data_IF_774312343946
#
_entry.id   IF_774312343946
#
_cell.length_a   1.000
_cell.length_b   1.000
_cell.length_c   1.000
_cell.angle_alpha   90.00
_cell.angle_beta   90.00
_cell.angle_gamma   90.00
#
_symmetry.space_group_name_H-M   'P 1'
#
loop_
_entity.id
_entity.type
_entity.pdbx_description
1 polymer ?
#
# COMPACT_ATOMS: atom_id res chain seq x y z
N UNK A 1 34.32 20.01 -14.97
CA UNK A 1 34.60 18.77 -14.18
C UNK A 1 33.15 19.29 -13.01
N UNK A 2 31.94 18.38 -13.82
CA UNK A 2 31.97 17.03 -13.99
C UNK A 2 31.96 15.86 -12.73
N UNK A 3 30.78 16.39 -11.88
CA UNK A 3 30.63 15.17 -10.73
C UNK A 3 29.57 14.42 -11.09
N UNK A 4 29.80 13.67 -12.17
CA UNK A 4 29.08 13.01 -12.25
C UNK A 4 28.81 11.86 -11.13
N UNK A 5 27.81 11.97 -10.31
CA UNK A 5 26.82 10.96 -9.13
C UNK A 5 27.15 9.74 -9.88
N UNK A 6 27.61 8.58 -9.29
CA UNK A 6 27.61 7.52 -9.16
C UNK A 6 26.07 6.94 -9.31
N UNK A 7 25.47 6.68 -9.69
CA UNK A 7 24.48 6.14 -10.05
C UNK A 7 24.44 4.49 -9.80
N UNK A 8 24.92 3.87 -9.10
CA UNK A 8 25.26 2.61 -8.51
C UNK A 8 23.56 2.01 -8.61
N UNK A 9 23.55 1.50 -9.79
CA UNK A 9 22.50 0.76 -10.44
C UNK A 9 22.35 -0.50 -9.06
N UNK A 10 21.65 -0.39 -8.31
CA UNK A 10 21.71 -1.65 -7.32
C UNK A 10 21.33 -3.02 -8.03
N UNK A 11 22.05 -4.01 -7.52
CA UNK A 11 22.13 -4.76 -7.95
C UNK A 11 20.86 -5.59 -8.31
N UNK A 12 19.98 -6.27 -9.70
CA UNK A 12 19.01 -7.25 -9.36
C UNK A 12 18.48 -7.57 -8.04
N UNK A 13 19.57 -8.55 -7.56
CA UNK A 13 19.17 -9.21 -6.18
C UNK A 13 18.86 -7.87 -5.31
N UNK A 14 19.08 -7.04 -4.72
CA UNK A 14 19.27 -5.91 -4.06
C UNK A 14 17.51 -5.30 -4.11
N UNK A 15 16.85 -5.45 -5.26
CA UNK A 15 15.56 -4.73 -5.53
C UNK A 15 15.04 -5.07 -4.74
N UNK A 16 14.21 -3.92 -4.41
CA UNK A 16 13.17 -3.76 -3.08
C UNK A 16 11.82 -3.20 -3.91
N UNK A 17 10.88 -3.68 -3.32
CA UNK A 17 9.00 -3.73 -3.45
C UNK A 17 8.26 -3.32 -2.50
N UNK A 18 7.59 -1.80 -2.25
CA UNK A 18 6.71 -1.41 -1.31
C UNK A 18 5.38 -1.90 -1.31
N UNK A 19 4.73 -2.00 -0.28
CA UNK A 19 3.25 -2.41 -0.15
C UNK A 19 2.21 -1.67 -0.99
N UNK A 20 2.37 -0.12 -1.36
CA UNK A 20 2.01 0.90 -1.61
C UNK A 20 1.51 -0.02 -3.83
N UNK A 21 1.92 -1.08 -4.15
CA UNK A 21 1.72 -1.96 -4.97
C UNK A 21 1.04 -2.53 -5.46
N UNK A 22 0.28 -2.72 -4.07
CA UNK A 22 -1.01 -3.17 -4.28
C UNK A 22 -2.33 -3.05 -4.73
N UNK A 23 -2.53 -1.25 -5.21
CA UNK A 23 -3.35 -1.08 -5.56
C UNK A 23 -2.96 -0.86 -7.42
N UNK A 24 -1.41 -1.14 -7.79
CA UNK A 24 -0.79 -0.68 -8.60
C UNK A 24 -0.88 -1.93 -9.75
N UNK A 25 -1.32 -1.87 -10.92
CA UNK A 25 -1.34 -2.86 -11.88
C UNK A 25 0.37 -3.10 -11.97
N UNK A 26 1.01 -4.44 -12.04
CA UNK A 26 2.52 -4.99 -12.23
C UNK A 26 2.84 -3.96 -13.44
N UNK A 27 1.90 -3.79 -14.39
CA UNK A 27 2.81 -2.41 -15.77
C UNK A 27 3.32 -1.34 -15.02
N UNK A 28 2.30 -1.05 -14.04
CA UNK A 28 3.04 0.38 -12.69
C UNK A 28 4.09 0.18 -12.13
N UNK A 29 4.35 -0.82 -11.65
CA UNK A 29 5.20 -1.50 -10.68
C UNK A 29 6.45 -2.04 -11.57
N UNK A 30 6.30 -2.00 -12.97
CA UNK A 30 7.44 -1.93 -13.64
C UNK A 30 8.08 -1.03 -14.16
N UNK A 31 7.21 -0.09 -14.84
CA UNK A 31 7.32 0.90 -15.15
C UNK A 31 7.96 2.01 -14.25
N UNK A 32 7.32 1.84 -12.64
CA UNK A 32 8.38 2.74 -11.78
C UNK A 32 9.61 2.49 -11.21
N UNK A 33 9.73 1.06 -11.04
CA UNK A 33 11.08 0.20 -11.15
C UNK A 33 12.15 0.33 -12.16
N UNK A 34 11.48 0.63 -13.37
CA UNK A 34 12.80 0.93 -14.31
C UNK A 34 12.84 3.02 -14.83
N UNK A 35 12.06 3.96 -14.09
CA UNK A 35 11.71 5.48 -13.77
C UNK A 35 13.23 5.55 -13.73
N UNK A 36 14.05 7.11 -13.47
CA UNK A 36 15.08 7.50 -13.12
C UNK A 36 14.31 7.78 -11.09
N UNK A 37 15.68 7.95 -10.60
CA UNK A 37 15.42 7.90 -9.18
C UNK A 37 15.07 9.41 -9.25
N UNK A 38 13.78 9.27 -8.29
CA UNK A 38 12.93 10.87 -8.05
C UNK A 38 12.19 11.25 -9.07
N UNK A 39 11.48 10.42 -9.62
CA UNK A 39 11.16 10.42 -11.49
C UNK A 39 9.25 10.96 -10.93
N UNK A 40 8.76 11.02 -9.52
CA UNK A 40 7.56 11.29 -8.87
C UNK A 40 7.62 13.33 -8.74
N UNK A 41 8.44 13.25 -8.51
CA UNK A 41 8.88 14.98 -8.34
C UNK A 41 8.33 15.89 -9.92
N UNK A 42 8.28 15.08 -11.08
CA UNK A 42 7.71 15.85 -12.08
C UNK A 42 6.34 14.93 -12.76
N UNK A 43 6.62 13.57 -12.47
CA UNK A 43 5.38 13.49 -12.87
C UNK A 43 4.21 13.87 -12.44
N UNK A 44 3.23 13.69 -13.62
CA UNK A 44 1.82 14.52 -13.47
C UNK A 44 0.62 13.55 -12.64
N UNK A 45 0.93 13.65 -11.00
CA UNK A 45 0.23 13.18 -10.14
C UNK A 45 -1.08 14.10 -10.33
N UNK A 46 -2.01 13.31 -10.28
CA UNK A 46 -3.08 13.64 -10.25
C UNK A 46 -3.42 14.12 -8.78
N UNK A 47 -4.38 15.62 -9.25
CA UNK A 47 -4.61 16.45 -7.88
C UNK A 47 -5.74 16.05 -6.75
N UNK A 48 -6.63 15.14 -7.36
CA UNK A 48 -7.27 14.38 -6.49
C UNK A 48 -6.55 13.50 -5.31
N UNK A 49 -4.77 12.95 -5.94
CA UNK A 49 -4.23 12.02 -5.67
C UNK A 49 -3.79 12.75 -4.20
N UNK A 50 -2.95 13.63 -4.68
CA UNK A 50 -2.41 15.34 -4.09
C UNK A 50 -3.13 15.43 -3.13
N UNK A 51 -3.96 16.34 -3.24
CA UNK A 51 -5.14 16.66 -1.77
C UNK A 51 -5.79 15.03 -1.02
N UNK A 52 -5.92 13.86 -1.50
CA UNK A 52 -6.10 12.58 -0.54
C UNK A 52 -4.36 13.07 0.91
N UNK A 53 -3.29 12.93 -0.03
CA UNK A 53 -2.23 12.70 0.66
C UNK A 53 -1.72 14.20 1.75
N UNK A 54 -2.27 15.18 1.37
CA UNK A 54 -2.33 16.46 2.20
C UNK A 54 -3.24 15.86 3.44
N UNK A 55 -4.69 15.59 3.03
CA UNK A 55 -5.78 15.46 4.29
C UNK A 55 -5.35 14.17 5.19
N UNK A 56 -4.45 13.32 4.35
CA UNK A 56 -4.27 12.39 5.30
C UNK A 56 -2.93 12.77 6.27
N UNK A 57 -1.88 13.57 6.04
CA UNK A 57 -0.55 14.67 6.26
C UNK A 57 -1.61 15.16 7.83
N UNK A 58 -2.10 16.19 7.34
CA UNK A 58 -3.23 16.94 8.65
C UNK A 58 -4.08 15.93 9.36
N UNK A 59 -4.55 14.94 8.68
CA UNK A 59 -5.12 14.18 9.70
C UNK A 59 -3.81 13.60 10.93
N UNK A 60 -2.87 13.25 10.10
CA UNK A 60 -1.72 12.47 11.37
C UNK A 60 -0.97 13.36 11.97
N UNK A 61 -0.80 14.67 11.51
CA UNK A 61 -0.26 15.86 12.50
C UNK A 61 -1.25 16.10 13.66
N UNK A 62 -2.67 16.04 13.09
CA UNK A 62 -3.42 16.13 14.49
C UNK A 62 -3.53 15.32 15.38
N UNK A 63 -3.11 13.64 14.96
CA UNK A 63 -2.80 12.69 15.66
C UNK A 63 -1.93 12.45 16.42
N UNK A 64 -0.75 12.77 16.11
CA UNK A 64 0.70 12.93 16.49
C UNK A 64 0.38 14.23 17.41
N UNK A 65 -0.07 15.08 17.63
CA UNK A 65 -0.06 16.51 18.44
C UNK A 65 -0.80 15.58 19.52
N UNK A 66 -1.92 14.92 19.51
CA UNK A 66 -2.83 14.48 20.29
C UNK A 66 -2.17 13.18 21.12
N UNK A 67 -1.32 12.36 20.76
CA UNK A 67 -0.56 11.42 21.25
C UNK A 67 0.46 11.83 22.34
N UNK A 68 1.60 13.46 21.66
CA UNK A 68 2.50 14.01 22.57
C UNK A 68 1.57 14.45 23.73
N UNK A 69 0.48 15.09 23.43
CA UNK A 69 -0.44 15.52 24.61
C UNK A 69 -0.71 14.67 25.76
N UNK A 70 -1.44 13.62 25.31
CA UNK A 70 -2.39 12.36 25.52
C UNK A 70 -1.00 11.63 26.63
N UNK A 71 0.38 11.92 26.52
CA UNK A 71 1.40 10.78 26.98
C UNK A 71 1.27 11.23 28.63
N UNK A 72 0.58 10.01 29.64
CA UNK A 72 0.42 10.19 30.83
C UNK A 72 2.39 9.84 31.65
N UNK A 73 2.12 9.93 32.87
CA UNK A 73 3.78 9.25 33.74
C UNK A 73 3.91 8.29 33.14
N UNK A 74 4.94 7.62 32.82
CA UNK A 74 5.72 6.48 32.09
C UNK A 74 5.27 6.38 30.88
N UNK A 75 5.02 6.94 30.01
CA UNK A 75 4.85 7.06 28.56
C UNK A 75 5.58 7.37 27.96
N UNK A 76 6.03 6.72 26.83
CA UNK A 76 7.25 7.67 26.44
C UNK A 76 7.13 7.83 24.45
N UNK A 77 6.20 8.90 24.10
CA UNK A 77 5.95 9.13 23.11
C UNK A 77 7.36 9.49 22.10
N UNK A 78 7.75 8.64 21.00
CA UNK A 78 8.73 9.00 20.22
C UNK A 78 8.42 9.63 19.07
N UNK A 79 8.38 10.86 18.79
CA UNK A 79 8.43 11.54 17.05
C UNK A 79 9.56 11.61 16.20
N UNK A 80 9.72 10.28 14.83
CA UNK A 80 10.53 10.61 14.57
C UNK A 80 11.05 11.73 13.35
N UNK A 81 9.49 11.84 12.89
CA UNK A 81 9.35 12.67 11.46
C UNK A 81 8.57 14.27 11.30
N UNK A 82 7.52 14.21 12.83
CA UNK A 82 7.44 15.34 12.66
C UNK A 82 6.59 15.65 11.37
N UNK A 83 6.16 16.68 10.50
CA UNK A 83 5.38 17.18 10.19
C UNK A 83 5.74 16.47 8.14
N UNK A 84 6.68 16.42 8.36
CA UNK A 84 7.73 15.59 7.17
C UNK A 84 6.98 14.16 6.53
N UNK A 85 6.05 13.99 6.98
CA UNK A 85 5.35 12.17 7.11
C UNK A 85 4.02 12.39 6.30
N UNK A 86 4.40 12.70 4.49
CA UNK A 86 3.63 12.50 3.67
C UNK A 86 3.24 10.60 3.24
N UNK A 87 2.23 10.74 2.13
CA UNK A 87 1.39 9.54 1.82
C UNK A 87 2.32 9.43 0.05
N UNK A 88 2.98 10.81 -0.51
CA UNK A 88 3.49 10.78 -1.63
C UNK A 88 4.68 10.02 -2.21
N UNK A 89 4.67 9.58 -3.34
CA UNK A 89 5.41 8.64 -3.99
C UNK A 89 7.03 9.67 -3.72
N UNK A 90 8.27 8.79 -3.30
CA UNK A 90 9.64 9.21 -2.93
C UNK A 90 9.28 9.43 -1.24
N UNK A 91 8.27 9.50 -0.71
CA UNK A 91 8.27 9.38 0.69
C UNK A 91 8.62 8.02 1.43
N UNK A 92 10.48 8.27 1.35
CA UNK A 92 10.97 6.54 2.27
C UNK A 92 11.55 7.24 3.08
N UNK A 93 12.07 6.13 4.43
CA UNK A 93 12.73 6.50 4.90
C UNK A 93 13.82 7.01 4.48
N UNK A 94 14.69 7.72 5.70
CA UNK A 94 15.94 8.58 5.15
C UNK A 94 16.89 7.93 6.59
N UNK A 95 17.89 7.45 6.68
CA UNK A 95 19.36 6.68 7.54
C UNK A 95 18.82 7.22 8.89
N UNK A 96 18.80 8.30 8.83
CA UNK A 96 18.93 9.00 10.21
C UNK A 96 17.38 8.98 11.04
N UNK A 97 16.22 9.05 10.25
CA UNK A 97 14.63 8.40 10.34
C UNK A 97 15.07 7.24 10.98
N UNK A 98 15.72 5.89 9.46
CA UNK A 98 15.76 4.38 10.37
C UNK A 98 16.80 4.77 11.87
N UNK A 99 18.11 5.10 12.15
CA UNK A 99 18.20 5.50 13.32
C UNK A 99 17.68 5.67 14.67
N UNK A 100 16.66 6.78 14.40
CA UNK A 100 15.89 7.35 15.24
C UNK A 100 14.68 6.33 15.94
N UNK A 101 14.62 5.47 14.73
CA UNK A 101 13.44 4.51 15.16
C UNK A 101 14.31 3.17 16.13
N UNK A 102 15.60 2.73 15.73
CA UNK A 102 15.73 1.58 16.06
C UNK A 102 16.14 2.17 17.27
N UNK A 103 16.49 3.09 18.07
CA UNK A 103 16.83 3.87 19.15
C UNK A 103 15.58 4.07 19.78
N UNK A 104 14.47 4.51 19.22
CA UNK A 104 13.28 4.47 19.91
C UNK A 104 12.58 3.11 20.65
N UNK A 105 12.97 1.64 19.60
CA UNK A 105 12.41 0.53 19.91
C UNK A 105 13.16 0.14 20.59
N UNK A 106 14.74 0.08 20.93
CA UNK A 106 15.44 -0.41 21.97
C UNK A 106 15.16 -0.01 23.56
N UNK A 107 14.84 1.74 23.55
CA UNK A 107 14.82 2.45 24.36
C UNK A 107 13.48 2.44 25.37
N UNK A 108 12.80 1.21 24.48
CA UNK A 108 11.22 0.81 25.19
C UNK A 108 10.00 1.71 24.94
N UNK A 109 10.28 2.55 23.82
CA UNK A 109 9.39 3.71 23.42
C UNK A 109 7.75 2.95 23.55
N UNK A 110 6.67 3.73 24.03
CA UNK A 110 5.59 3.14 24.17
C UNK A 110 4.64 3.43 22.62
N UNK A 111 5.13 4.18 22.16
CA UNK A 111 4.43 4.79 20.63
C UNK A 111 5.85 5.54 19.65
N UNK A 112 5.87 4.68 18.66
CA UNK A 112 6.86 5.44 17.66
C UNK A 112 6.35 6.03 16.60
N UNK A 113 6.19 7.51 16.53
CA UNK A 113 4.84 7.75 15.65
C UNK A 113 5.95 8.65 14.45
N UNK A 114 5.68 8.03 13.07
CA UNK A 114 5.87 7.93 12.30
C UNK A 114 7.82 7.05 12.12
N UNK A 115 7.74 6.37 12.82
CA UNK A 115 8.67 5.02 12.59
C UNK A 115 8.89 5.04 11.19
N UNK A 116 10.38 5.02 10.86
CA UNK A 116 11.28 4.39 9.66
C UNK A 116 11.54 3.42 9.50
N UNK A 117 10.68 2.23 9.15
CA UNK A 117 11.30 0.95 9.26
C UNK A 117 12.13 0.82 8.20
N UNK A 118 13.45 0.24 8.58
CA UNK A 118 14.63 0.07 7.13
C UNK A 118 13.93 -1.27 5.79
N UNK A 119 14.70 -0.35 4.80
CA UNK A 119 14.37 -1.70 3.90
C UNK A 119 14.97 -3.10 4.37
N UNK A 120 14.30 -4.02 3.38
CA UNK A 120 15.24 -5.55 3.93
C UNK A 120 15.10 -5.82 2.53
N UNK A 121 16.31 -5.83 2.57
CA UNK A 121 16.84 -6.36 0.96
C UNK A 121 16.88 -7.63 0.61
N UNK A 122 16.75 -8.53 1.56
CA UNK A 122 16.78 -9.86 1.96
C UNK A 122 15.64 -10.45 1.67
N UNK A 123 15.12 -10.10 1.81
CA UNK A 123 13.27 -10.62 1.82
C UNK A 123 12.50 -9.26 0.50
N UNK A 124 13.63 -8.72 -1.04
CA UNK A 124 12.99 -7.44 -1.04
C UNK A 124 11.85 -6.47 -0.95
N UNK A 125 12.10 -6.69 0.42
CA UNK A 125 11.02 -5.44 0.81
C UNK A 125 11.19 -3.62 1.06
N UNK A 126 10.79 -3.02 0.44
CA UNK A 126 11.05 -1.52 1.01
C UNK A 126 10.65 -0.80 1.98
N UNK A 127 11.63 -0.40 2.62
CA UNK A 127 11.11 0.57 3.83
C UNK A 127 10.14 1.20 3.64
N UNK A 128 9.29 1.24 5.04
CA UNK A 128 8.82 2.08 4.87
C UNK A 128 7.99 2.93 6.35
N UNK A 129 7.12 3.81 6.27
CA UNK A 129 6.58 4.89 7.46
C UNK A 129 5.57 4.40 7.58
N UNK A 130 5.37 4.31 9.29
CA UNK A 130 4.27 3.53 9.75
C UNK A 130 4.33 4.25 11.40
N UNK A 131 2.93 4.10 12.21
CA UNK A 131 3.68 4.27 13.36
C UNK A 131 3.38 3.13 14.30
N UNK A 132 4.13 2.94 15.01
CA UNK A 132 4.35 1.25 16.02
C UNK A 132 3.94 1.73 17.38
N UNK A 133 3.38 0.88 17.77
CA UNK A 133 2.86 0.43 19.15
C UNK A 133 3.60 -0.63 19.54
N UNK A 134 4.02 -0.06 21.20
CA UNK A 134 4.64 -1.47 22.08
C UNK A 134 3.24 -2.18 22.37
N UNK A 135 3.77 -3.13 23.19
CA UNK A 135 2.24 -4.40 23.14
C UNK A 135 2.68 -5.21 24.46
N UNK A 136 1.51 -5.39 25.25
CA UNK A 136 2.16 -6.00 26.38
C UNK A 136 2.47 -7.97 25.99
N UNK A 137 3.37 -8.26 26.36
CA UNK A 137 4.41 -9.38 25.71
C UNK A 137 5.59 -9.11 25.64
N UNK A 138 5.53 -7.93 25.35
CA UNK A 138 7.00 -7.33 24.38
C UNK A 138 6.83 -7.44 23.00
N UNK A 139 7.53 -6.70 22.41
CA UNK A 139 7.93 -5.93 20.56
C UNK A 139 6.65 -5.31 20.55
N UNK A 140 6.93 -4.92 19.25
CA UNK A 140 6.04 -3.83 18.56
C UNK A 140 4.90 -4.41 17.51
N UNK A 141 4.12 -3.29 17.42
CA UNK A 141 2.72 -3.83 16.24
C UNK A 141 2.87 -2.41 15.33
N UNK A 142 2.25 -2.88 14.01
CA UNK A 142 2.43 -1.81 13.03
C UNK A 142 1.27 -1.16 12.96
N UNK A 143 0.40 0.24 13.05
CA UNK A 143 -0.08 1.06 13.25
C UNK A 143 -0.15 1.77 12.03
N UNK A 144 -1.15 1.84 11.26
CA UNK A 144 -1.74 2.44 9.67
C UNK A 144 -2.28 3.41 10.25
N UNK A 145 -2.14 4.62 10.05
CA UNK A 145 -3.13 6.18 10.40
C UNK A 145 -3.55 6.70 8.64
N UNK A 146 -4.69 6.24 8.65
CA UNK A 146 -5.58 6.13 7.68
C UNK A 146 -6.70 7.28 7.11
N UNK A 147 -6.66 7.60 5.93
CA UNK A 147 -7.81 8.97 5.66
C UNK A 147 -9.17 8.55 5.13
N UNK A 148 -9.67 6.99 5.67
CA UNK A 148 -10.69 7.11 5.47
C UNK A 148 -11.35 5.62 6.54
N UNK A 149 -12.79 5.66 6.06
CA UNK A 149 -13.31 4.93 7.63
C UNK A 149 -13.36 3.25 7.25
N UNK A 150 -12.78 2.66 8.38
CA UNK A 150 -12.25 1.35 8.83
C UNK A 150 -13.71 0.45 9.80
N UNK A 151 -14.72 0.82 10.25
CA UNK A 151 -15.57 0.39 10.78
C UNK A 151 -16.78 1.36 10.54
N UNK A 152 -18.00 0.40 10.54
CA UNK A 152 -18.99 1.32 10.42
C UNK A 152 -20.25 0.64 11.76
N UNK A 153 -21.04 1.33 12.55
CA UNK A 153 -21.90 1.59 13.00
C UNK A 153 -22.45 -0.19 12.91
N UNK A 154 -22.52 -0.79 14.08
CA UNK A 154 -22.98 -2.05 13.51
C UNK A 154 -24.86 -1.92 14.16
N UNK A 155 -25.50 -2.50 13.24
CA UNK A 155 -27.06 -2.66 13.30
C UNK A 155 -27.77 -3.80 13.38
N UNK A 156 -28.49 -4.36 13.91
CA UNK A 156 -28.42 -5.89 14.29
C UNK A 156 -27.60 -6.81 14.95
N UNK A 157 -28.08 -8.22 15.20
CA UNK A 157 -27.27 -9.07 15.40
C UNK A 157 -26.25 -10.08 15.04
N UNK A 158 -26.19 -10.12 13.80
CA UNK A 158 -25.61 -10.83 12.97
C UNK A 158 -23.82 -10.53 12.36
N UNK A 159 -23.08 -9.99 12.37
CA UNK A 159 -22.00 -9.39 12.21
C UNK A 159 -21.22 -9.46 13.51
N UNK A 160 -19.12 -9.77 12.92
CA UNK A 160 -18.66 -10.08 13.90
C UNK A 160 -17.85 -8.60 14.18
N UNK A 161 -17.81 -8.59 15.54
CA UNK A 161 -17.61 -7.42 16.38
C UNK A 161 -16.02 -6.73 15.96
N UNK A 162 -15.90 -5.55 15.67
CA UNK A 162 -14.97 -5.10 16.02
C UNK A 162 -13.67 -4.87 16.82
N UNK A 163 -12.53 -5.70 16.45
CA UNK A 163 -11.56 -5.65 17.70
C UNK A 163 -11.11 -4.26 18.20
N UNK A 164 -10.67 -3.67 19.08
CA UNK A 164 -10.31 -2.00 18.90
C UNK A 164 -9.51 -1.30 19.87
N UNK A 165 -8.71 -1.00 20.02
CA UNK A 165 -7.49 -0.80 20.90
C UNK A 165 -6.93 1.03 21.04
N UNK A 166 -6.36 1.53 22.22
CA UNK A 166 -6.02 2.91 21.51
C UNK A 166 -4.56 2.55 22.17
N UNK A 167 -3.70 3.18 20.84
CA UNK A 167 -2.29 3.28 20.88
C UNK A 167 -1.68 3.32 21.22
N UNK A 168 -1.62 4.39 22.44
CA UNK A 168 -1.11 4.44 23.63
C UNK A 168 -0.73 3.34 24.79
N UNK A 169 -1.94 2.36 24.90
CA UNK A 169 -2.91 1.40 25.86
C UNK A 169 -3.51 0.79 24.88
N UNK A 170 -2.02 -0.63 24.63
CA UNK A 170 -2.84 -1.65 23.94
C UNK A 170 -3.11 -2.68 25.07
N UNK A 171 -4.64 -2.07 24.58
CA UNK A 171 -5.41 -3.27 25.19
C UNK A 171 -6.82 -4.17 24.54
N UNK A 172 -6.53 -4.60 23.20
CA UNK A 172 -7.47 -4.98 22.37
C UNK A 172 -8.57 -5.58 23.16
N UNK A 173 -9.75 -4.94 22.54
CA UNK A 173 -11.31 -5.08 23.32
C UNK A 173 -12.32 -5.17 22.33
N UNK A 174 -13.18 -6.16 21.89
CA UNK A 174 -14.40 -6.42 20.92
C UNK A 174 -15.20 -4.96 21.67
N UNK A 175 -15.89 -4.36 20.50
CA UNK A 175 -16.57 -3.37 20.47
C UNK A 175 -18.14 -4.10 19.79
N UNK A 176 -19.06 -3.51 20.82
CA UNK A 176 -20.11 -4.06 20.71
C UNK A 176 -21.10 -3.29 19.37
N UNK A 177 -20.73 -2.25 19.10
CA UNK A 177 -21.19 -1.00 18.36
C UNK A 177 -20.71 -1.06 17.25
N UNK A 178 -19.42 -1.70 16.77
CA UNK A 178 -18.65 -1.40 15.66
C UNK A 178 -18.55 -2.55 14.94
N UNK A 179 -18.68 -2.40 13.30
CA UNK A 179 -18.31 -3.71 13.08
C UNK A 179 -17.46 -3.04 11.64
N UNK A 180 -16.35 -4.05 11.68
CA UNK A 180 -15.21 -3.63 10.53
C UNK A 180 -15.84 -3.65 9.36
N UNK A 181 -14.84 -2.29 9.06
CA UNK A 181 -14.77 -2.36 7.20
C UNK A 181 -13.59 -2.71 6.72
N UNK A 182 -13.05 -3.63 5.74
CA UNK A 182 -12.16 -4.38 5.32
C UNK A 182 -11.55 -3.40 4.14
N UNK A 183 -10.54 -3.36 4.44
CA UNK A 183 -9.68 -2.68 2.99
C UNK A 183 -8.63 -3.48 2.76
N UNK A 184 -8.72 -4.21 2.04
CA UNK A 184 -7.08 -5.10 1.32
C UNK A 184 -5.77 -4.87 1.51
N UNK A 185 -5.63 -2.90 0.87
CA UNK A 185 -4.97 -1.98 0.65
C UNK A 185 -4.48 -1.98 2.20
N UNK A 186 -5.16 -2.05 3.17
CA UNK A 186 -4.49 -1.90 4.58
C UNK A 186 -4.00 -2.84 4.98
N UNK A 187 -4.40 -3.96 4.86
CA UNK A 187 -4.14 -5.14 5.48
C UNK A 187 -2.50 -5.75 4.65
N UNK A 188 -2.54 -5.58 3.61
CA UNK A 188 -0.91 -5.56 2.98
C UNK A 188 0.12 -4.81 3.36
N UNK A 189 -0.40 -3.42 3.76
CA UNK A 189 0.45 -2.56 4.14
C UNK A 189 1.25 -3.00 5.41
N UNK A 190 0.11 -3.37 6.52
CA UNK A 190 0.07 -4.23 7.38
C UNK A 190 1.46 -5.71 7.74
N UNK A 191 0.97 -6.23 7.03
CA UNK A 191 1.97 -7.23 6.17
C UNK A 191 3.05 -7.06 6.02
N UNK A 192 3.36 -5.94 5.30
CA UNK A 192 5.02 -5.85 5.19
C UNK A 192 5.26 -5.04 5.77
N UNK A 193 4.89 -4.00 6.62
CA UNK A 193 5.34 -3.46 8.27
C UNK A 193 5.80 -4.49 9.14
N UNK A 194 4.99 -5.81 9.49
CA UNK A 194 4.82 -7.04 10.14
C UNK A 194 6.09 -7.56 9.73
N UNK A 195 6.61 -7.93 8.60
CA UNK A 195 7.61 -8.81 8.34
C UNK A 195 9.06 -7.30 8.42
N UNK A 196 8.96 -6.30 7.96
CA UNK A 196 10.29 -5.26 8.23
C UNK A 196 10.13 -5.24 9.61
N UNK A 197 9.16 -5.49 10.67
CA UNK A 197 9.78 -5.27 11.94
C UNK A 197 10.49 -6.68 12.26
N UNK A 198 9.86 -8.24 11.97
CA UNK A 198 10.52 -9.47 12.23
C UNK A 198 11.89 -9.10 11.66
N UNK A 199 12.37 -8.61 10.30
CA UNK A 199 13.85 -8.29 9.93
C UNK A 199 14.58 -7.55 10.87
N UNK A 200 14.18 -6.72 11.53
CA UNK A 200 15.03 -5.67 12.62
C UNK A 200 14.94 -6.86 14.39
N UNK A 201 14.32 -8.09 14.41
CA UNK A 201 13.95 -8.44 15.38
C UNK A 201 13.00 -7.55 16.72
N UNK A 202 11.88 -6.33 16.41
CA UNK A 202 11.22 -5.96 16.96
C UNK A 202 9.85 -6.29 17.20
N UNK A 203 9.54 -6.94 15.75
CA UNK A 203 8.11 -7.84 16.05
C UNK A 203 7.84 -8.20 17.06
N UNK A 204 5.92 -8.09 17.59
CA UNK A 204 5.50 -9.05 18.64
C UNK A 204 5.56 -10.18 18.43
N UNK A 205 5.32 -11.17 19.61
CA UNK A 205 5.05 -12.48 19.20
C UNK A 205 4.10 -13.26 18.69
N UNK A 206 3.09 -12.10 18.31
CA UNK A 206 1.89 -12.51 16.71
C UNK A 206 1.82 -11.47 16.25
N UNK A 207 1.61 -12.07 14.43
CA UNK A 207 0.84 -10.99 13.60
C UNK A 207 -0.27 -10.44 13.65
N UNK A 208 -0.38 -9.31 14.43
CA UNK A 208 -0.77 -8.16 14.76
C UNK A 208 -1.04 -7.24 13.76
N UNK A 209 -1.80 -6.29 13.51
CA UNK A 209 -1.91 -4.89 13.06
C UNK A 209 -3.16 -4.16 13.28
N UNK A 210 -2.66 -2.62 13.41
CA UNK A 210 -3.69 -2.24 13.92
C UNK A 210 -3.95 -0.86 12.75
N UNK A 211 -5.15 -0.31 12.37
CA UNK A 211 -5.63 0.62 11.47
C UNK A 211 -6.67 1.53 12.19
N UNK A 212 -5.79 2.93 12.49
CA UNK A 212 -6.63 3.93 13.10
C UNK A 212 -7.71 4.85 11.66
N UNK A 213 -8.47 4.63 11.55
CA UNK A 213 -9.32 5.25 10.87
C UNK A 213 -10.11 6.30 10.65
N UNK A 214 -11.19 7.18 9.79
CA UNK A 214 -11.31 8.36 9.60
C UNK A 214 -12.60 8.24 10.30
N UNK A 215 -12.71 9.65 11.68
CA UNK A 215 -13.76 9.13 12.47
C UNK A 215 -13.40 8.56 13.29
N UNK A 216 -12.30 7.73 13.62
CA UNK A 216 -12.61 6.79 15.37
C UNK A 216 -11.52 7.63 15.94
N UNK A 217 -11.85 7.38 17.32
CA UNK A 217 -10.25 7.57 18.51
C UNK A 217 -9.70 6.49 18.68
N UNK A 218 -9.80 5.15 18.23
CA UNK A 218 -9.78 3.95 18.39
C UNK A 218 -9.40 2.88 17.31
N UNK A 219 -8.05 2.48 17.25
CA UNK A 219 -7.62 1.66 15.96
C UNK A 219 -8.47 0.53 15.67
N UNK A 220 -8.53 -0.24 14.75
CA UNK A 220 -9.24 -1.68 14.72
C UNK A 220 -7.94 -2.10 14.67
N UNK A 221 -8.14 -3.73 15.38
CA UNK A 221 -6.93 -4.61 15.36
C UNK A 221 -7.11 -5.49 14.69
N UNK A 222 -6.29 -5.94 13.56
CA UNK A 222 -6.24 -7.07 12.87
C UNK A 222 -5.03 -8.51 13.08
N UNK A 223 -6.39 -9.49 13.25
CA UNK A 223 -4.75 -10.81 13.24
C UNK A 223 -4.66 -10.92 11.43
N UNK A 224 -3.51 -10.80 11.39
CA UNK A 224 -2.66 -10.31 9.76
C UNK A 224 -2.12 -12.27 9.65
N UNK A 225 -2.18 -13.22 10.96
CA UNK A 225 -2.20 -14.61 10.31
C UNK A 225 -2.93 -15.07 9.08
N UNK A 226 -4.07 -15.07 8.90
CA UNK A 226 -5.06 -15.64 7.57
C UNK A 226 -4.54 -14.97 6.65
N UNK A 227 -3.86 -13.75 6.28
CA UNK A 227 -3.29 -13.12 5.47
C UNK A 227 -1.99 -12.98 4.97
N UNK A 228 -1.15 -13.36 6.01
CA UNK A 228 0.38 -13.39 5.40
C UNK A 228 0.14 -13.98 3.89
N UNK A 229 0.58 -15.06 4.21
CA UNK A 229 0.59 -15.99 2.80
C UNK A 229 0.01 -15.65 1.59
N UNK A 230 -1.10 -14.86 1.29
CA UNK A 230 -1.45 -14.63 0.20
C UNK A 230 -0.62 -13.11 0.11
N UNK A 231 -0.96 -11.98 0.90
CA UNK A 231 0.36 -11.01 0.91
C UNK A 231 1.53 -11.23 0.34
N UNK A 232 2.53 -12.06 0.67
CA UNK A 232 3.72 -12.52 0.25
C UNK A 232 3.60 -13.32 -0.91
N UNK A 233 2.46 -14.14 -1.52
CA UNK A 233 2.84 -14.21 -2.99
C UNK A 233 2.63 -13.05 -3.86
N UNK A 234 2.00 -11.89 -3.30
CA UNK A 234 1.54 -11.20 -4.02
C UNK A 234 2.78 -10.29 -3.94
N UNK A 235 3.56 -10.26 -2.67
CA UNK A 235 4.34 -9.25 -2.69
C UNK A 235 5.79 -9.92 -3.59
N UNK A 236 6.21 -11.61 -3.68
CA UNK A 236 7.18 -11.96 -4.28
C UNK A 236 6.53 -11.66 -6.12
N UNK A 237 5.49 -12.18 -6.00
CA UNK A 237 5.45 -12.03 -7.74
C UNK A 237 5.91 -10.46 -8.29
N UNK A 238 5.54 -9.29 -7.51
CA UNK A 238 5.62 -7.99 -7.87
C UNK A 238 7.68 -7.77 -7.37
N UNK A 239 8.45 -8.40 -6.94
CA UNK A 239 9.55 -8.31 -6.54
C UNK A 239 10.20 -8.90 -8.14
N UNK A 240 9.61 -10.00 -8.72
CA UNK A 240 9.97 -10.42 -10.12
C UNK A 240 9.75 -9.63 -11.01
N UNK A 241 9.08 -8.48 -10.97
CA UNK A 241 8.31 -7.61 -12.12
C UNK A 241 9.54 -6.94 -11.91
N UNK A 242 9.87 -6.11 -10.73
CA UNK A 242 10.80 -5.21 -10.46
C UNK A 242 12.34 -5.72 -10.90
N UNK A 243 12.31 -6.95 -10.54
CA UNK A 243 13.80 -7.83 -10.98
C UNK A 243 13.62 -8.20 -13.10
N UNK A 244 12.99 -7.96 -13.52
CA UNK A 244 12.56 -8.18 -14.62
C UNK A 244 12.61 -9.66 -15.51
N UNK A 245 12.23 -10.38 -14.05
CA UNK A 245 11.71 -11.78 -14.20
C UNK A 245 10.35 -12.20 -15.59
N UNK A 246 9.77 -11.33 -14.33
CA UNK A 246 8.55 -11.11 -15.26
C UNK A 246 8.41 -10.12 -15.82
N UNK A 247 7.70 -10.55 -17.01
CA UNK A 247 7.37 -9.55 -18.10
C UNK A 247 5.46 -9.02 -17.66
N UNK A 248 5.54 -7.80 -18.22
CA UNK A 248 4.41 -6.91 -17.79
C UNK A 248 3.71 -6.55 -19.17
N UNK A 249 2.47 -6.64 -19.14
CA UNK A 249 1.85 -5.29 -20.53
C UNK A 249 0.88 -4.59 -20.02
N UNK A 250 0.45 -3.88 -20.38
CA UNK A 250 -0.87 -2.51 -19.75
C UNK A 250 -1.94 -3.58 -19.64
N UNK A 251 -2.74 -3.57 -19.48
CA UNK A 251 -4.26 -3.22 -19.31
C UNK A 251 -5.11 -2.55 -18.21
N UNK A 252 -6.43 -1.86 -18.78
CA UNK A 252 -6.69 -1.04 -17.70
C UNK A 252 -7.51 -1.38 -16.92
N UNK A 253 -6.65 -0.95 -15.62
CA UNK A 253 -8.12 -1.17 -14.24
C UNK A 253 -8.42 0.14 -13.94
N UNK A 254 -9.15 0.09 -12.60
CA UNK A 254 -10.09 0.75 -12.37
C UNK A 254 -8.86 2.24 -11.43
N UNK A 255 -7.54 2.00 -11.42
CA UNK A 255 -6.45 2.82 -10.90
C UNK A 255 -5.97 3.64 -12.13
N UNK A 256 -6.01 3.20 -13.30
CA UNK A 256 -5.45 3.59 -14.31
C UNK A 256 -5.71 5.42 -14.53
N UNK A 257 -7.18 5.83 -14.18
CA UNK A 257 -7.50 7.25 -14.13
C UNK A 257 -6.77 7.96 -13.04
N UNK A 258 -5.68 7.75 -12.46
CA UNK A 258 -5.14 8.36 -11.10
C UNK A 258 -3.46 8.44 -11.64
N UNK A 259 -3.28 7.14 -12.74
CA UNK A 259 -2.40 6.48 -13.02
C UNK A 259 -1.16 7.90 -14.19
N UNK A 260 0.18 7.97 -13.31
CA UNK A 260 0.62 8.66 -14.40
C UNK A 260 1.33 8.25 -15.49
N UNK A 261 1.72 7.05 -15.71
CA UNK A 261 1.81 6.87 -17.43
C UNK A 261 0.55 6.50 -17.69
N UNK A 262 -0.80 6.17 -17.49
CA UNK A 262 -1.84 6.31 -18.50
C UNK A 262 -1.87 7.34 -19.59
N UNK A 263 -1.50 8.69 -19.61
CA UNK A 263 -1.08 9.05 -20.67
C UNK A 263 -0.25 9.51 -21.66
N UNK A 264 0.79 9.33 -20.68
CA UNK A 264 2.53 8.63 -20.98
C UNK A 264 3.04 9.78 -20.95
N UNK A 265 4.67 10.27 -20.30
CA UNK A 265 5.22 10.79 -20.40
C UNK A 265 6.58 10.37 -19.57
N UNK A 266 7.59 10.98 -20.37
CA UNK A 266 9.03 10.65 -19.70
C UNK A 266 9.32 12.21 -19.44
N UNK A 267 10.48 12.30 -18.44
CA UNK A 267 11.07 13.65 -17.63
C UNK A 267 9.54 14.25 -17.90
N UNK A 268 9.89 16.08 -17.64
CA UNK A 268 9.03 16.82 -17.27
C UNK A 268 9.04 17.73 -18.56
N UNK A 269 9.13 17.37 -19.76
CA UNK A 269 8.94 18.15 -20.68
C UNK A 269 8.28 17.01 -22.19
N UNK A 270 8.56 16.15 -22.20
CA UNK A 270 8.36 14.58 -22.93
C UNK A 270 7.43 14.12 -23.19
N UNK A 271 6.49 14.15 -24.46
CA UNK A 271 5.29 13.00 -23.99
C UNK A 271 5.39 11.97 -24.66
N UNK A 272 5.23 11.02 -23.79
CA UNK A 272 5.65 9.66 -24.53
C UNK A 272 4.37 8.78 -25.01
N UNK A 273 4.02 7.61 -25.61
CA UNK A 273 3.16 6.98 -25.78
C UNK A 273 2.96 6.50 -24.03
N UNK A 274 1.92 6.63 -23.92
CA UNK A 274 0.98 6.07 -22.58
C UNK A 274 0.17 4.56 -22.58
N UNK A 275 -0.32 4.23 -21.50
CA UNK A 275 -0.70 2.96 -21.46
C UNK A 275 -1.74 2.82 -22.48
N UNK A 276 -2.47 4.54 -22.36
CA UNK A 276 -4.23 4.09 -23.13
C UNK A 276 -3.93 3.80 -24.71
N UNK A 277 -2.71 4.96 -24.88
CA UNK A 277 -2.52 5.08 -26.12
C UNK A 277 -2.27 3.37 -27.05
N UNK A 278 -1.33 2.79 -26.15
CA UNK A 278 -1.04 1.57 -26.50
C UNK A 278 -2.00 0.17 -26.60
N UNK A 279 -2.95 0.41 -25.34
CA UNK A 279 -4.11 0.03 -25.48
C UNK A 279 -5.07 -0.13 -26.69
N UNK A 280 -5.66 1.36 -27.17
CA UNK A 280 -6.09 1.79 -28.02
C UNK A 280 -5.56 1.27 -29.43
N UNK A 281 -4.28 1.23 -30.07
CA UNK A 281 -3.59 0.45 -30.69
C UNK A 281 -3.93 -1.09 -31.04
N UNK A 282 -4.36 -1.63 -30.01
CA UNK A 282 -3.89 -2.85 -29.50
C UNK A 282 -5.74 -4.00 -29.76
N UNK A 283 -6.44 -2.94 -29.79
CA UNK A 283 -7.71 -3.20 -29.25
C UNK A 283 -8.15 -3.83 -28.15
N UNK A 284 -7.61 -3.25 -27.30
CA UNK A 284 -7.45 -4.29 -25.91
C UNK A 284 -8.50 -4.25 -25.52
N UNK A 285 -9.62 -5.55 -24.81
CA UNK A 285 -10.32 -6.04 -24.37
C UNK A 285 -10.52 -5.12 -22.67
N UNK A 286 -9.56 -5.12 -22.27
CA UNK A 286 -9.63 -4.25 -21.07
C UNK A 286 -10.03 -2.66 -21.01
N UNK A 287 -9.98 -2.46 -22.46
CA UNK A 287 -10.71 -0.81 -22.56
C UNK A 287 -12.35 -0.74 -22.40
N UNK A 288 -13.05 -1.92 -22.27
CA UNK A 288 -14.52 -1.97 -22.01
C UNK A 288 -15.25 -3.01 -20.83
N UNK A 289 -14.17 -3.60 -20.49
CA UNK A 289 -14.36 -4.68 -19.48
C UNK A 289 -13.35 -4.45 -18.41
N UNK A 290 -14.09 -4.21 -16.79
CA UNK A 290 -13.17 -4.07 -15.63
C UNK A 290 -12.00 -5.17 -15.71
N UNK A 291 -11.17 -4.76 -15.03
CA UNK A 291 -9.50 -5.24 -15.23
C UNK A 291 -9.95 -7.04 -14.30
N UNK A 292 -10.55 -7.19 -13.69
CA UNK A 292 -11.30 -8.70 -12.38
C UNK A 292 -11.71 -9.62 -13.85
N UNK A 293 -12.21 -8.75 -15.35
CA UNK A 293 -13.35 -9.63 -15.87
C UNK A 293 -11.95 -9.66 -17.23
N UNK A 294 -10.60 -9.66 -17.22
CA UNK A 294 -9.97 -9.22 -18.48
C UNK A 294 -9.58 -10.80 -18.44
N UNK A 295 -9.05 -11.34 -17.18
CA UNK A 295 -8.70 -12.98 -17.06
C UNK A 295 -9.23 -13.88 -17.64
N UNK A 296 -10.64 -14.14 -17.04
CA UNK A 296 -11.31 -14.92 -17.57
C UNK A 296 -11.84 -14.90 -19.23
N UNK A 297 -11.64 -13.60 -19.57
CA UNK A 297 -11.94 -13.45 -21.29
C UNK A 297 -10.83 -14.06 -22.12
N UNK A 298 -9.58 -13.79 -21.54
CA UNK A 298 -7.91 -14.15 -21.83
C UNK A 298 -7.76 -15.56 -21.74
N UNK A 299 -8.56 -16.42 -20.93
CA UNK A 299 -8.32 -18.07 -20.80
C UNK A 299 -9.19 -18.14 -21.50
N UNK A 300 -10.63 -17.51 -22.46
CA UNK A 300 -11.16 -18.06 -23.80
C UNK A 300 -10.87 -17.67 -24.82
N UNK A 301 -9.18 -17.21 -24.93
CA UNK A 301 -9.08 -16.43 -26.17
C UNK A 301 -10.01 -15.02 -26.74
N UNK A 302 -10.78 -14.34 -25.50
CA UNK A 302 -10.86 -13.30 -26.01
C UNK A 302 -9.90 -11.98 -25.69
N UNK A 303 -9.46 -11.50 -26.38
CA UNK A 303 -8.11 -10.46 -26.58
C UNK A 303 -8.31 -9.27 -26.73
N UNK A 304 -9.05 -8.85 -27.93
CA UNK A 304 -9.49 -7.64 -28.57
C UNK A 304 -11.44 -7.29 -28.40
N UNK A 305 -11.53 -5.91 -28.41
CA UNK A 305 -12.59 -5.22 -28.00
C UNK A 305 -13.72 -6.16 -29.69
N UNK A 306 -12.87 -6.62 -30.62
CA UNK A 306 -13.57 -6.77 -31.60
C UNK A 306 -13.79 -8.74 -31.47
N UNK A 307 -12.62 -9.13 -31.07
CA UNK A 307 -13.04 -10.39 -30.17
C UNK A 307 -14.39 -10.51 -29.58
N UNK A 308 -14.40 -9.62 -28.43
CA UNK A 308 -16.01 -9.58 -27.67
C UNK A 308 -16.81 -9.29 -28.09
N UNK A 309 -16.89 -8.21 -29.31
CA UNK A 309 -18.19 -8.02 -29.93
C UNK A 309 -18.23 -9.00 -31.22
N UNK A 310 -17.67 -9.78 -31.42
CA UNK A 310 -18.15 -11.30 -31.94
C UNK A 310 -18.12 -12.54 -31.45
N UNK A 311 -17.76 -12.23 -30.31
CA UNK A 311 -18.30 -13.40 -28.85
C UNK A 311 -19.60 -13.74 -28.88
N UNK A 312 -20.23 -15.07 -28.89
CA UNK A 312 -21.50 -14.99 -28.61
C UNK A 312 -22.07 -15.20 -27.10
N UNK A 313 -23.16 -14.86 -26.64
CA UNK A 313 -23.89 -14.86 -25.35
C UNK A 313 -23.55 -15.99 -24.26
N UNK A 314 -22.19 -16.82 -24.91
CA UNK A 314 -21.85 -17.83 -23.86
C UNK A 314 -20.43 -17.18 -22.99
N UNK A 315 -21.15 -17.15 -21.31
CA UNK A 315 -20.55 -16.77 -20.57
C UNK A 315 -18.79 -17.31 -20.33
N UNK A 316 -17.99 -16.97 -20.21
CA UNK A 316 -16.83 -17.74 -19.73
C UNK A 316 -16.88 -17.99 -18.70
N UNK A 317 -16.22 -19.12 -18.22
CA UNK A 317 -15.95 -19.30 -16.89
C UNK A 317 -15.22 -18.52 -16.01
N UNK A 318 -15.76 -18.38 -14.20
CA UNK A 318 -15.16 -16.86 -13.49
C UNK A 318 -15.38 -15.85 -13.77
N UNK A 319 -16.12 -15.80 -14.90
CA UNK A 319 -17.08 -14.31 -14.96
C UNK A 319 -17.16 -13.43 -13.93
N UNK A 320 -16.89 -12.63 -13.43
CA UNK A 320 -17.63 -11.59 -11.98
C UNK A 320 -17.44 -10.51 -12.48
N UNK A 321 -18.96 -10.16 -13.12
CA UNK A 321 -19.38 -9.13 -13.14
C UNK A 321 -21.17 -8.82 -13.57
N UNK A 322 -21.52 -8.38 -14.38
CA UNK A 322 -22.72 -8.15 -14.76
C UNK A 322 -23.23 -9.31 -15.92
N UNK A 323 -24.48 -9.57 -15.97
CA UNK A 323 -24.41 -10.48 -17.13
C UNK A 323 -23.75 -10.22 -18.27
N UNK A 324 -22.98 -11.14 -18.56
CA UNK A 324 -21.71 -11.10 -19.71
C UNK A 324 -22.74 -10.99 -21.27
N UNK A 325 -24.09 -11.04 -21.96
CA UNK A 325 -24.60 -10.08 -22.85
C UNK A 325 -24.70 -8.45 -22.80
N UNK A 326 -24.36 -8.05 -21.53
CA UNK A 326 -23.90 -6.80 -21.34
C UNK A 326 -22.87 -6.26 -21.78
N UNK A 327 -21.56 -7.26 -21.75
CA UNK A 327 -20.39 -6.76 -22.11
C UNK A 327 -20.20 -7.19 -23.85
N UNK A 328 -20.81 -7.95 -24.59
CA UNK A 328 -21.06 -8.40 -25.79
C UNK A 328 -21.17 -7.07 -26.51
#
# INVERSE_FOLDING_TARGET
>A
MEDAGNATHASPDERVVGPASGARCLHRVAREAGAEAGWWRWAPVDEGVRQRAMAAGDRRAGLRERALRGAGPGVRVVDVVGDRWTDLPGDLPDDDDEQRTLRALDEGATLVWGAALPADPCSGREGMRCTLAAVPGGGYVPALVVNHKVVDPRRGGSSSRALVTRLLDWAPAPDPTLRVRRHPGDLDRLVHAWHLLEAIGHAAARPVGAVLGLGSSRSVVHDLHPVLEAADRTHATRLEVVRGTLPTAPSRIGECRTCPWWEGWQGPRERVPGCRERLELDDDVSLVVGGGQVGPLHAVGIRTVSDLADAGTSRPPDWNGEPFADAV
#
